data_IF_045939053261
#
_entry.id   IF_045939053261
#
_cell.length_a   1.000
_cell.length_b   1.000
_cell.length_c   1.000
_cell.angle_alpha   90.00
_cell.angle_beta   90.00
_cell.angle_gamma   90.00
#
_symmetry.space_group_name_H-M   'P 1'
#
loop_
_entity.id
_entity.type
_entity.pdbx_description
1 polymer ?
#
# COMPACT_ATOMS: atom_id res chain seq x y z
N UNK A 1 -7.99 43.64 6.18
CA UNK A 1 -7.03 43.10 7.21
C UNK A 1 -5.95 43.93 7.83
N UNK A 2 -5.50 43.96 9.05
CA UNK A 2 -4.54 44.77 9.53
C UNK A 2 -3.25 44.16 8.83
N UNK A 3 -2.42 44.88 8.77
CA UNK A 3 -1.12 44.19 8.09
C UNK A 3 -0.34 42.84 9.64
N UNK A 4 -0.39 41.94 9.20
CA UNK A 4 0.57 41.12 10.08
C UNK A 4 2.18 41.44 10.23
N UNK A 5 2.51 41.98 11.74
CA UNK A 5 3.26 42.67 12.38
C UNK A 5 4.60 41.85 13.24
N UNK A 6 5.57 41.80 13.53
CA UNK A 6 6.62 40.85 14.00
C UNK A 6 7.31 41.76 14.83
N UNK A 7 7.01 41.24 15.94
CA UNK A 7 8.09 41.93 17.49
C UNK A 7 9.35 41.04 17.79
N UNK A 8 10.59 41.54 17.73
CA UNK A 8 11.71 40.66 17.89
C UNK A 8 11.69 40.19 19.82
N UNK A 9 11.40 38.98 19.94
CA UNK A 9 11.49 38.48 21.00
C UNK A 9 12.51 38.53 22.69
N UNK A 10 13.21 39.39 22.38
CA UNK A 10 14.21 39.40 23.46
C UNK A 10 14.32 40.89 23.46
N UNK A 11 14.17 41.83 22.34
CA UNK A 11 14.05 43.25 22.49
C UNK A 11 12.59 44.15 23.08
N UNK A 12 11.49 43.12 22.04
CA UNK A 12 10.27 43.52 21.84
C UNK A 12 10.26 44.58 20.98
N UNK A 13 11.14 44.42 20.06
CA UNK A 13 11.06 45.78 18.66
C UNK A 13 10.13 45.60 17.71
N UNK A 14 10.15 46.31 17.08
CA UNK A 14 8.85 46.05 15.88
C UNK A 14 10.24 45.68 14.80
N UNK A 15 10.32 44.44 14.03
CA UNK A 15 11.05 44.05 13.11
C UNK A 15 10.67 44.72 11.73
N UNK A 16 11.99 45.56 11.03
CA UNK A 16 11.53 46.46 10.09
C UNK A 16 12.87 45.96 9.03
N UNK A 17 13.01 45.86 7.84
CA UNK A 17 13.89 46.51 6.60
C UNK A 17 15.05 45.05 6.87
N UNK A 18 14.23 44.03 7.16
CA UNK A 18 15.35 42.88 7.32
C UNK A 18 14.64 41.48 7.57
N UNK A 19 15.37 40.29 7.04
CA UNK A 19 15.14 39.55 6.60
C UNK A 19 14.42 38.39 8.38
N UNK A 20 13.90 37.78 8.77
CA UNK A 20 13.75 37.23 10.17
C UNK A 20 13.26 35.88 10.04
N UNK A 21 13.96 35.07 10.80
CA UNK A 21 13.36 33.69 11.15
C UNK A 21 12.30 33.51 12.18
N UNK A 22 11.10 32.92 11.76
CA UNK A 22 10.34 32.53 12.88
C UNK A 22 9.58 31.16 12.46
N UNK A 23 9.96 30.15 13.27
CA UNK A 23 9.77 28.78 13.32
C UNK A 23 10.35 27.77 12.23
N UNK A 24 11.07 28.20 11.71
CA UNK A 24 12.18 27.84 10.76
C UNK A 24 11.86 28.51 9.37
N UNK A 25 10.88 29.13 9.26
CA UNK A 25 10.83 30.08 7.82
C UNK A 25 11.13 31.29 7.93
N UNK A 26 11.49 31.71 7.00
CA UNK A 26 11.97 32.95 6.34
C UNK A 26 10.90 34.03 5.79
N UNK A 27 11.15 35.30 6.55
CA UNK A 27 10.21 36.43 5.89
C UNK A 27 10.94 37.56 6.07
N UNK A 28 9.90 38.38 5.30
CA UNK A 28 11.03 39.77 5.18
C UNK A 28 9.76 41.29 5.83
N UNK A 29 10.33 41.86 6.58
CA UNK A 29 9.37 43.08 6.74
C UNK A 29 10.03 44.38 5.77
N UNK A 30 9.17 45.41 5.86
CA UNK A 30 9.20 46.39 5.36
C UNK A 30 9.83 47.60 5.71
N UNK A 31 9.63 48.50 5.49
CA UNK A 31 10.15 50.27 6.93
C UNK A 31 9.09 50.27 7.76
N UNK A 32 7.89 49.95 7.28
CA UNK A 32 6.52 50.12 8.17
C UNK A 32 6.18 48.85 9.51
N UNK A 33 7.35 47.99 8.93
CA UNK A 33 6.98 46.52 9.73
C UNK A 33 5.86 45.39 9.00
N UNK A 34 5.36 45.65 8.01
CA UNK A 34 4.42 44.73 7.41
C UNK A 34 5.21 43.31 6.62
N UNK A 35 4.73 42.25 6.61
CA UNK A 35 5.48 41.41 5.95
C UNK A 35 4.82 41.57 4.46
N UNK A 36 6.33 41.41 3.77
CA UNK A 36 5.95 41.10 2.38
C UNK A 36 5.88 39.72 1.92
N UNK A 37 4.79 39.51 0.75
CA UNK A 37 4.13 38.73 -0.15
C UNK A 37 4.09 39.09 -1.48
N UNK A 38 4.09 37.66 -2.37
CA UNK A 38 4.58 37.94 -3.95
C UNK A 38 6.00 37.93 -4.08
N UNK A 39 5.94 37.80 -5.68
CA UNK A 39 7.47 38.30 -6.18
C UNK A 39 8.16 39.84 -5.60
N UNK A 40 9.32 39.82 -5.05
CA UNK A 40 9.95 40.64 -4.20
C UNK A 40 11.51 40.94 -4.95
N UNK A 41 12.20 41.80 -5.02
CA UNK A 41 13.67 42.37 -5.41
C UNK A 41 13.91 43.12 -4.06
N UNK A 42 14.95 42.28 -3.55
CA UNK A 42 15.47 42.79 -2.30
C UNK A 42 17.24 42.66 -2.50
N UNK A 43 17.74 44.01 -2.39
CA UNK A 43 19.71 44.09 -3.02
C UNK A 43 19.62 43.75 -4.29
N UNK A 44 18.49 43.65 -5.12
CA UNK A 44 18.86 43.31 -5.94
C UNK A 44 18.86 41.64 -6.36
N UNK A 45 18.39 41.30 -5.47
CA UNK A 45 17.76 39.73 -5.62
C UNK A 45 16.34 39.37 -5.71
N UNK A 46 15.96 38.75 -6.73
CA UNK A 46 14.77 38.52 -6.51
C UNK A 46 14.13 37.34 -6.16
N UNK A 47 13.26 37.62 -5.36
CA UNK A 47 12.44 36.26 -4.41
C UNK A 47 11.02 36.43 -4.36
N UNK A 48 10.67 35.35 -3.32
CA UNK A 48 9.38 34.91 -3.96
C UNK A 48 8.31 34.49 -2.33
N UNK A 49 7.90 35.38 -1.39
CA UNK A 49 6.77 35.31 -0.59
C UNK A 49 5.11 34.83 -0.68
N UNK A 50 5.28 33.84 -0.04
CA UNK A 50 3.61 33.12 -0.59
C UNK A 50 2.81 34.06 0.09
N UNK A 51 1.22 33.67 0.26
CA UNK A 51 0.15 34.65 0.53
C UNK A 51 0.64 34.55 2.03
N UNK A 52 1.02 33.72 3.17
CA UNK A 52 1.60 34.27 4.30
C UNK A 52 2.42 34.48 4.50
N UNK A 53 3.99 35.64 3.62
CA UNK A 53 4.82 36.02 3.76
C UNK A 53 6.05 35.08 3.82
N UNK A 54 5.99 33.50 4.04
CA UNK A 54 6.80 33.10 3.99
C UNK A 54 7.32 32.84 2.86
N UNK A 55 9.33 33.00 2.82
CA UNK A 55 9.83 32.65 1.93
C UNK A 55 10.25 31.76 0.99
N UNK A 56 9.92 31.63 -0.14
CA UNK A 56 10.27 30.29 -1.47
C UNK A 56 11.88 30.16 -1.01
N UNK A 57 12.04 28.87 -0.71
CA UNK A 57 13.08 27.85 -0.79
C UNK A 57 12.99 26.65 -0.91
N UNK A 58 14.74 26.18 -1.58
CA UNK A 58 13.93 24.99 -2.41
C UNK A 58 13.33 24.04 -3.19
N UNK A 59 12.44 25.29 -3.80
CA UNK A 59 11.36 25.24 -4.63
C UNK A 59 11.32 25.67 -5.68
N UNK A 60 10.31 24.88 -6.88
CA UNK A 60 10.36 25.20 -8.17
C UNK A 60 8.68 26.26 -8.13
N UNK A 61 8.09 26.90 -8.83
CA UNK A 61 7.11 28.15 -8.84
C UNK A 61 7.41 28.83 -10.09
N UNK A 62 6.24 28.48 -10.69
CA UNK A 62 6.48 29.31 -12.02
C UNK A 62 7.02 29.36 -13.24
N UNK A 63 7.98 28.28 -13.43
CA UNK A 63 9.01 28.28 -14.15
C UNK A 63 10.87 28.49 -13.71
N UNK A 64 10.66 28.94 -11.83
CA UNK A 64 11.86 29.76 -11.16
C UNK A 64 12.00 28.84 -10.49
N UNK A 65 13.39 28.33 -10.30
CA UNK A 65 13.83 27.54 -8.81
C UNK A 65 14.29 29.15 -8.06
N UNK A 66 13.94 28.84 -6.99
CA UNK A 66 14.14 29.38 -5.70
C UNK A 66 15.37 28.45 -4.71
N UNK A 67 16.52 29.06 -4.51
CA UNK A 67 17.81 29.05 -3.95
C UNK A 67 17.43 28.29 -2.60
N UNK A 68 17.76 26.90 -2.20
CA UNK A 68 17.88 26.18 -0.75
C UNK A 68 18.62 27.52 0.79
N UNK A 69 19.49 28.25 -0.05
CA UNK A 69 20.16 28.86 1.18
C UNK A 69 19.72 30.18 0.93
N UNK A 70 19.30 31.15 -0.47
CA UNK A 70 19.01 32.55 -0.48
C UNK A 70 17.68 32.61 -0.19
N UNK A 71 17.27 31.92 -1.42
CA UNK A 71 15.92 32.18 -1.79
C UNK A 71 16.35 32.38 -3.23
N UNK A 72 17.28 32.88 -3.71
CA UNK A 72 17.74 33.54 -4.64
C UNK A 72 16.55 33.14 -6.10
N UNK A 73 15.74 33.98 -6.85
CA UNK A 73 15.42 33.23 -8.08
C UNK A 73 16.23 32.45 -9.03
N UNK A 74 15.79 31.84 -9.89
CA UNK A 74 16.73 30.79 -11.18
C UNK A 74 15.93 30.71 -12.08
N UNK A 75 15.75 31.20 -13.29
CA UNK A 75 15.53 30.65 -14.22
C UNK A 75 15.57 28.93 -14.79
N UNK A 76 14.67 28.45 -14.87
CA UNK A 76 14.85 26.79 -15.32
C UNK A 76 14.68 26.60 -17.00
N UNK A 77 15.84 26.17 -17.41
CA UNK A 77 15.07 25.73 -18.80
C UNK A 77 14.14 24.80 -19.46
N UNK A 78 13.87 25.43 -21.05
CA UNK A 78 12.77 25.13 -21.32
C UNK A 78 12.87 23.44 -22.10
N UNK A 79 11.54 22.81 -22.10
CA UNK A 79 11.75 21.54 -23.05
C UNK A 79 12.70 20.70 -22.74
N UNK A 80 13.11 20.93 -21.17
CA UNK A 80 14.63 19.75 -20.75
C UNK A 80 14.20 19.16 -19.52
N UNK A 81 14.52 18.00 -19.54
CA UNK A 81 14.38 17.52 -18.31
C UNK A 81 15.23 18.15 -16.92
N UNK A 82 14.86 18.28 -15.65
CA UNK A 82 15.95 19.16 -14.69
C UNK A 82 15.37 18.22 -13.56
N UNK A 83 16.96 17.84 -12.97
CA UNK A 83 16.77 17.16 -11.32
C UNK A 83 16.78 18.18 -10.92
N UNK A 84 16.30 18.17 -9.29
CA UNK A 84 16.31 18.88 -8.26
C UNK A 84 16.31 18.50 -7.27
N UNK A 85 17.14 18.11 -6.17
CA UNK A 85 16.85 17.27 -5.04
C UNK A 85 16.32 15.87 -5.73
N UNK A 86 15.96 15.57 -5.13
CA UNK A 86 14.76 13.65 -5.77
C UNK A 86 14.32 13.95 -6.69
N UNK A 87 13.24 15.46 -6.91
CA UNK A 87 12.45 15.95 -8.15
C UNK A 87 12.74 15.97 -9.05
N UNK A 88 12.15 14.89 -9.79
CA UNK A 88 12.07 15.88 -11.62
C UNK A 88 11.10 16.72 -12.01
N UNK A 89 11.89 17.87 -13.23
CA UNK A 89 10.97 18.75 -14.04
C UNK A 89 11.13 18.92 -15.42
N UNK A 90 10.15 19.31 -15.65
CA UNK A 90 10.24 19.18 -17.05
C UNK A 90 9.02 20.42 -17.45
N UNK A 91 9.89 21.91 -18.45
CA UNK A 91 8.76 22.66 -18.33
C UNK A 91 8.69 23.29 -20.01
N UNK A 92 7.64 22.69 -20.33
CA UNK A 92 6.92 22.80 -21.67
C UNK A 92 7.74 24.49 -21.68
N UNK A 93 7.57 24.76 -23.49
CA UNK A 93 7.86 26.49 -23.46
C UNK A 93 6.32 26.43 -24.28
N UNK A 94 5.47 25.65 -24.27
CA UNK A 94 4.18 26.21 -24.54
C UNK A 94 3.37 26.34 -23.30
N UNK A 95 3.97 25.86 -21.88
CA UNK A 95 3.64 25.59 -20.49
C UNK A 95 2.50 24.52 -20.48
N UNK A 96 1.96 23.39 -21.61
CA UNK A 96 1.62 22.74 -21.37
C UNK A 96 1.89 21.77 -20.02
N UNK A 97 0.63 21.01 -19.34
CA UNK A 97 0.94 20.41 -18.26
C UNK A 97 0.16 18.68 -18.46
N UNK A 98 0.00 17.64 -18.04
CA UNK A 98 -0.67 16.93 -18.26
C UNK A 98 0.10 15.86 -18.46
N UNK A 99 -0.66 14.71 -19.56
CA UNK A 99 -0.15 13.95 -20.29
C UNK A 99 1.09 14.45 -21.25
N UNK A 100 2.46 13.74 -21.67
CA UNK A 100 2.95 14.74 -23.19
C UNK A 100 4.01 13.49 -23.21
N UNK A 101 4.39 13.37 -24.36
CA UNK A 101 4.79 12.83 -25.26
C UNK A 101 6.68 13.43 -25.89
N UNK A 102 7.38 12.99 -25.22
CA UNK A 102 8.43 13.61 -25.62
C UNK A 102 9.60 12.49 -25.96
N UNK A 103 10.10 12.51 -26.96
CA UNK A 103 10.82 12.07 -28.00
C UNK A 103 10.69 10.80 -27.98
N UNK A 104 8.81 10.08 -28.17
CA UNK A 104 8.40 9.06 -28.51
C UNK A 104 7.95 8.35 -26.78
N UNK A 105 8.20 8.74 -25.77
CA UNK A 105 7.81 8.17 -24.55
C UNK A 105 7.20 9.12 -23.33
N UNK A 106 6.30 8.14 -23.09
CA UNK A 106 4.74 9.55 -22.77
C UNK A 106 4.99 9.72 -20.74
N UNK A 107 5.34 10.72 -20.54
CA UNK A 107 5.17 11.02 -19.22
C UNK A 107 4.26 12.01 -18.59
N UNK A 108 4.28 12.19 -17.48
CA UNK A 108 2.95 13.19 -16.74
C UNK A 108 3.22 14.13 -15.85
N UNK A 109 3.44 15.19 -16.39
CA UNK A 109 3.61 16.73 -16.16
C UNK A 109 2.35 17.42 -15.36
N UNK A 110 2.75 17.59 -13.84
CA UNK A 110 2.11 17.98 -12.90
C UNK A 110 2.43 19.51 -12.95
N UNK A 111 1.82 20.07 -11.85
CA UNK A 111 1.90 21.67 -11.86
C UNK A 111 2.86 22.00 -11.48
N UNK A 112 3.65 22.96 -12.12
CA UNK A 112 4.89 23.73 -11.93
C UNK A 112 6.04 23.17 -12.58
N UNK A 113 5.50 21.61 -13.37
CA UNK A 113 6.82 20.93 -14.06
C UNK A 113 6.52 19.67 -13.70
N UNK A 114 6.62 19.15 -12.29
CA UNK A 114 7.24 18.33 -11.92
C UNK A 114 6.62 17.03 -12.86
N UNK A 115 7.42 16.31 -12.74
CA UNK A 115 7.08 14.74 -13.94
C UNK A 115 6.54 13.88 -12.47
N UNK A 116 5.41 13.42 -12.88
CA UNK A 116 5.16 12.65 -11.91
C UNK A 116 6.17 10.87 -12.06
N UNK A 117 6.37 10.14 -10.75
CA UNK A 117 7.37 9.03 -10.83
C UNK A 117 6.94 8.28 -9.83
N UNK A 118 7.18 6.86 -9.83
CA UNK A 118 6.80 6.05 -8.76
C UNK A 118 5.54 6.02 -8.75
N UNK A 119 4.45 6.26 -9.11
CA UNK A 119 2.88 6.47 -9.33
C UNK A 119 2.17 6.14 -10.47
N UNK A 120 1.05 5.92 -10.22
CA UNK A 120 -0.21 6.08 -10.76
C UNK A 120 -0.59 7.02 -11.01
N UNK A 121 -1.37 7.88 -11.78
CA UNK A 121 -1.95 9.01 -11.75
C UNK A 121 -2.88 9.28 -10.29
N UNK A 122 -3.40 10.24 -10.42
CA UNK A 122 -4.07 10.66 -8.95
C UNK A 122 -5.16 9.59 -8.53
N UNK A 123 -5.93 9.31 -9.68
CA UNK A 123 -7.19 8.34 -9.19
C UNK A 123 -6.48 6.84 -9.28
N UNK A 124 -5.28 6.67 -9.39
CA UNK A 124 -4.92 5.50 -9.27
C UNK A 124 -5.13 4.46 -10.64
N UNK A 125 -5.21 5.41 -12.05
CA UNK A 125 -5.54 4.80 -13.33
C UNK A 125 -3.91 4.47 -13.63
N UNK A 126 -3.82 3.48 -14.66
CA UNK A 126 -2.95 3.15 -15.40
C UNK A 126 -2.45 4.41 -16.49
N UNK A 127 -1.86 5.10 -17.17
CA UNK A 127 -0.58 3.95 -16.64
C UNK A 127 0.71 4.06 -15.29
N UNK A 128 1.48 2.92 -15.05
CA UNK A 128 2.33 3.70 -13.94
C UNK A 128 3.56 4.27 -14.42
N UNK A 129 3.41 5.21 -14.22
CA UNK A 129 5.35 5.98 -14.19
C UNK A 129 6.02 5.43 -13.44
N UNK A 130 7.27 5.29 -14.01
CA UNK A 130 8.76 4.84 -13.31
C UNK A 130 9.46 6.01 -12.85
N UNK A 131 9.90 4.85 -12.00
CA UNK A 131 10.11 5.86 -10.48
C UNK A 131 11.61 6.78 -10.54
N UNK A 132 12.66 5.99 -11.74
CA UNK A 132 13.32 6.67 -11.75
C UNK A 132 13.26 7.60 -13.11
N UNK A 133 13.21 7.37 -13.64
CA UNK A 133 12.54 7.87 -15.17
C UNK A 133 11.36 8.61 -15.18
N UNK A 134 10.38 8.34 -15.07
CA UNK A 134 8.83 9.05 -15.16
C UNK A 134 8.61 8.58 -16.08
N UNK A 135 8.64 7.44 -17.51
CA UNK A 135 8.44 7.17 -18.04
C UNK A 135 7.08 5.94 -17.99
N UNK A 136 5.89 5.87 -18.54
CA UNK A 136 5.21 5.32 -18.63
C UNK A 136 5.26 3.82 -18.67
N UNK A 137 5.32 2.87 -17.89
CA UNK A 137 5.62 1.50 -18.12
C UNK A 137 4.32 0.97 -18.92
N UNK A 138 4.87 0.40 -19.98
CA UNK A 138 4.14 -0.57 -20.98
C UNK A 138 4.30 -1.92 -20.62
N UNK A 139 5.05 -2.84 -20.36
CA UNK A 139 6.20 -4.05 -19.83
C UNK A 139 5.18 -4.78 -18.54
N UNK A 140 5.19 -6.04 -18.61
CA UNK A 140 4.68 -6.67 -17.47
C UNK A 140 5.80 -6.26 -16.56
N UNK A 141 5.04 -6.94 -15.19
CA UNK A 141 6.08 -6.50 -13.63
C UNK A 141 5.20 -5.79 -12.68
N UNK A 142 6.43 -6.62 -11.43
CA UNK A 142 5.82 -5.80 -9.82
C UNK A 142 5.60 -4.07 -9.66
N UNK A 143 5.51 -3.54 -9.62
CA UNK A 143 5.00 -1.70 -9.03
C UNK A 143 4.87 -1.61 -7.87
N UNK A 144 5.48 -0.73 -7.17
CA UNK A 144 5.20 -0.34 -5.74
C UNK A 144 4.25 1.38 -6.05
N UNK A 145 3.62 1.71 -5.26
CA UNK A 145 2.82 2.94 -5.47
C UNK A 145 2.16 3.15 -4.43
N UNK A 146 2.56 4.00 -3.55
CA UNK A 146 2.08 4.20 -2.48
C UNK A 146 2.13 3.33 -1.49
N UNK A 147 2.90 2.79 -1.29
CA UNK A 147 3.35 1.91 -0.04
C UNK A 147 2.89 0.02 -0.54
N UNK A 148 1.44 0.00 -1.89
CA UNK A 148 1.21 -0.92 -1.90
C UNK A 148 1.85 -1.46 -3.68
N UNK A 149 1.30 -2.91 -3.42
CA UNK A 149 2.14 -3.29 -4.23
C UNK A 149 1.09 -4.02 -5.70
N UNK A 150 1.67 -3.92 -7.34
CA UNK A 150 0.58 -3.95 -8.40
C UNK A 150 1.46 -5.03 -9.25
N UNK A 151 0.49 -5.62 -10.04
CA UNK A 151 1.36 -6.57 -11.21
C UNK A 151 0.39 -5.73 -12.95
N UNK A 152 1.43 -5.51 -13.29
CA UNK A 152 1.19 -4.79 -14.76
C UNK A 152 1.19 -6.44 -15.81
N UNK A 153 0.02 -6.07 -16.38
CA UNK A 153 0.31 -7.08 -17.66
C UNK A 153 0.73 -6.18 -19.04
N UNK A 154 0.75 -6.73 -20.00
CA UNK A 154 0.91 -6.56 -21.90
C UNK A 154 -0.40 -5.43 -21.29
N UNK A 155 0.17 -4.11 -22.12
CA UNK A 155 -0.32 -2.67 -22.03
C UNK A 155 -0.25 -1.78 -21.23
N UNK A 156 0.06 -2.35 -19.98
CA UNK A 156 0.42 -1.62 -18.81
C UNK A 156 -1.21 -1.53 -17.82
N UNK A 157 -1.85 -2.61 -17.88
CA UNK A 157 -3.14 -2.49 -17.42
C UNK A 157 -2.49 -2.85 -16.06
N UNK A 158 -3.68 -2.90 -14.93
CA UNK A 158 -3.11 -3.54 -13.42
C UNK A 158 -3.76 -5.09 -13.85
N UNK A 159 -3.30 -6.26 -13.21
CA UNK A 159 -3.83 -7.16 -12.50
C UNK A 159 -4.71 -7.40 -12.11
N UNK A 160 -5.44 -8.01 -12.29
CA UNK A 160 -6.68 -8.43 -11.09
C UNK A 160 -7.04 -10.10 -10.75
N UNK A 161 -7.87 -10.20 -9.71
CA UNK A 161 -8.15 -11.74 -9.13
C UNK A 161 -6.65 -12.66 -9.09
N UNK A 162 -6.64 -13.86 -9.64
CA UNK A 162 -5.86 -14.87 -9.18
C UNK A 162 -4.91 -14.82 -10.59
N UNK A 163 -3.90 -14.85 -10.17
CA UNK A 163 -3.18 -14.54 -10.99
C UNK A 163 -1.01 -15.76 -11.09
N UNK A 164 -0.72 -16.27 -12.13
CA UNK A 164 -0.08 -17.00 -11.77
C UNK A 164 1.29 -16.41 -12.58
N UNK A 165 2.22 -16.29 -11.90
CA UNK A 165 3.57 -15.27 -12.30
C UNK A 165 4.95 -15.65 -12.26
N UNK A 166 5.56 -16.13 -13.36
CA UNK A 166 6.74 -17.62 -12.52
C UNK A 166 6.97 -18.24 -12.15
N UNK A 167 5.66 -19.62 -11.93
CA UNK A 167 5.22 -20.31 -11.44
C UNK A 167 4.53 -20.19 -10.01
N UNK A 168 4.76 -18.72 -9.49
CA UNK A 168 3.55 -18.58 -8.70
C UNK A 168 2.57 -17.57 -8.51
N UNK A 169 1.82 -18.05 -7.80
CA UNK A 169 0.34 -17.54 -7.50
C UNK A 169 0.31 -16.52 -6.49
N UNK A 170 -0.35 -15.19 -7.01
CA UNK A 170 -0.76 -13.51 -6.52
C UNK A 170 -2.31 -13.85 -6.99
N UNK A 171 -2.40 -12.98 -5.67
CA UNK A 171 -3.95 -12.25 -5.62
C UNK A 171 -4.06 -11.06 -5.38
N UNK A 172 -4.50 -10.41 -6.75
CA UNK A 172 -5.11 -8.72 -6.56
C UNK A 172 -6.03 -8.48 -6.78
N UNK A 173 -6.67 -7.95 -5.55
CA UNK A 173 -7.92 -7.03 -5.17
C UNK A 173 -8.82 -7.04 -6.40
N UNK A 174 -10.17 -7.35 -6.86
CA UNK A 174 -11.03 -7.45 -7.30
C UNK A 174 -12.21 -7.43 -6.94
N UNK A 175 -13.04 -6.33 -6.37
CA UNK A 175 -14.33 -6.14 -5.89
C UNK A 175 -14.87 -5.50 -7.37
N UNK A 176 -15.74 -6.55 -7.95
CA UNK A 176 -16.59 -5.80 -8.86
C UNK A 176 -17.88 -4.68 -8.67
N UNK A 177 -18.07 -5.04 -7.27
CA UNK A 177 -19.27 -4.19 -6.52
C UNK A 177 -18.48 -2.41 -6.32
N UNK A 178 -16.79 -2.46 -6.42
CA UNK A 178 -16.13 -1.55 -5.94
C UNK A 178 -15.76 -0.75 -6.81
N UNK A 179 -16.47 0.78 -7.39
CA UNK A 179 -16.09 1.84 -8.78
C UNK A 179 -14.71 1.92 -8.05
N UNK A 180 -14.15 2.38 -7.13
CA UNK A 180 -12.60 2.41 -6.43
C UNK A 180 -11.89 1.59 -6.29
N UNK A 181 -12.01 0.29 -6.70
CA UNK A 181 -11.11 -0.96 -6.94
C UNK A 181 -9.77 -0.70 -7.56
N UNK A 182 -8.93 -0.81 -6.77
CA UNK A 182 -7.57 -0.28 -7.24
C UNK A 182 -6.33 -1.99 -7.61
N UNK A 183 -7.02 -2.71 -7.92
CA UNK A 183 -6.30 -4.19 -7.67
C UNK A 183 -4.84 -3.88 -7.26
N UNK A 184 -5.04 -3.89 -5.62
CA UNK A 184 -3.64 -3.92 -4.84
C UNK A 184 -3.70 -5.49 -4.79
N UNK A 185 -2.00 -5.62 -4.88
CA UNK A 185 -1.50 -6.80 -4.85
C UNK A 185 -2.01 -7.50 -2.82
N UNK A 186 -2.55 -8.51 -2.41
CA UNK A 186 -2.55 -8.74 -0.98
C UNK A 186 -1.80 -9.46 -0.38
N UNK A 187 -1.45 -9.29 0.33
CA UNK A 187 0.20 -9.79 1.22
C UNK A 187 -0.07 -9.66 2.53
N UNK A 188 0.50 -10.76 3.24
CA UNK A 188 0.32 -10.82 4.93
C UNK A 188 -0.85 -11.80 5.51
N UNK A 189 -1.71 -12.03 5.19
CA UNK A 189 -3.01 -11.90 5.32
C UNK A 189 -4.00 -13.34 4.08
N UNK A 190 -4.66 -14.05 4.71
CA UNK A 190 -5.92 -14.59 4.40
C UNK A 190 -6.71 -14.27 3.29
N UNK A 191 -7.02 -14.32 2.34
CA UNK A 191 -8.03 -14.04 1.15
C UNK A 191 -8.75 -15.00 0.75
N UNK A 192 -10.01 -14.98 0.16
CA UNK A 192 -10.65 -15.62 -0.77
C UNK A 192 -11.10 -14.57 -2.07
N UNK A 193 -10.94 -15.33 -2.83
CA UNK A 193 -10.60 -14.63 -4.17
C UNK A 193 -11.92 -14.05 -5.21
N UNK A 194 -13.35 -15.24 -5.13
CA UNK A 194 -14.28 -14.84 -5.87
C UNK A 194 -14.92 -14.08 -4.60
N UNK A 195 -15.73 -12.56 -5.72
CA UNK A 195 -17.11 -12.10 -4.63
C UNK A 195 -17.82 -12.72 -4.92
N UNK A 196 -18.59 -13.14 -3.93
CA UNK A 196 -19.87 -13.97 -3.48
C UNK A 196 -20.96 -12.88 -3.11
N UNK A 197 -22.10 -12.40 -3.55
CA UNK A 197 -23.23 -11.80 -2.99
C UNK A 197 -24.26 -12.51 -1.40
N UNK A 198 -24.09 -13.95 -1.97
CA UNK A 198 -24.86 -15.17 -1.22
C UNK A 198 -23.37 -15.99 -0.58
N UNK A 199 -23.48 -17.06 0.46
CA UNK A 199 -22.77 -17.81 1.14
C UNK A 199 -22.87 -18.75 -0.08
N UNK A 200 -21.74 -19.30 -0.75
CA UNK A 200 -21.06 -20.45 -1.82
C UNK A 200 -22.17 -21.90 -1.01
N UNK A 201 -21.95 -22.86 -2.39
CA UNK A 201 -23.21 -23.86 -1.97
C UNK A 201 -22.32 -24.22 -1.15
N UNK A 202 -20.92 -24.41 -1.60
CA UNK A 202 -19.47 -25.22 -1.14
C UNK A 202 -18.52 -24.65 -0.92
N UNK A 203 -18.00 -25.03 0.20
CA UNK A 203 -17.05 -24.43 0.80
C UNK A 203 -15.77 -24.38 -0.12
N UNK A 204 -15.30 -25.53 -1.13
CA UNK A 204 -14.45 -25.67 -2.31
C UNK A 204 -14.58 -24.61 -3.39
N UNK A 205 -15.69 -23.83 -3.43
CA UNK A 205 -16.11 -23.21 -4.67
C UNK A 205 -15.53 -21.77 -4.07
N UNK A 206 -15.31 -21.49 -2.75
CA UNK A 206 -14.79 -20.15 -2.71
C UNK A 206 -13.46 -20.19 -1.65
N UNK A 207 -11.97 -20.81 -1.73
CA UNK A 207 -11.23 -21.79 -0.83
C UNK A 207 -10.50 -20.58 -0.18
N UNK A 208 -9.92 -20.81 0.61
CA UNK A 208 -9.34 -19.69 1.57
C UNK A 208 -7.89 -20.09 1.04
N UNK A 209 -6.93 -19.02 0.70
CA UNK A 209 -5.67 -18.67 0.34
C UNK A 209 -5.22 -17.66 1.31
N UNK A 210 -3.55 -17.98 1.93
CA UNK A 210 -3.10 -17.21 2.56
C UNK A 210 -1.57 -17.00 1.26
N UNK A 211 -1.66 -15.11 1.42
CA UNK A 211 -0.52 -14.83 0.59
C UNK A 211 0.55 -14.02 1.42
N UNK A 212 1.62 -14.63 1.06
CA UNK A 212 2.90 -14.16 2.23
C UNK A 212 2.79 -12.60 2.42
N UNK A 213 3.79 -11.95 3.73
CA UNK A 213 3.86 -10.86 3.30
C UNK A 213 4.73 -10.23 3.14
N UNK A 214 6.04 -11.13 2.87
CA UNK A 214 7.30 -10.67 1.90
C UNK A 214 7.35 -10.95 0.04
N UNK A 215 6.20 -11.63 -0.05
CA UNK A 215 6.07 -11.71 -1.68
C UNK A 215 4.83 -11.72 -2.01
N UNK A 216 3.96 -11.50 -1.34
CA UNK A 216 2.28 -11.42 -1.61
C UNK A 216 1.97 -13.05 -2.02
N UNK A 217 3.13 -14.45 -2.70
CA UNK A 217 2.59 -15.28 -2.85
C UNK A 217 2.04 -16.29 -2.22
N UNK A 218 0.92 -17.01 -2.94
CA UNK A 218 0.10 -17.65 -2.19
C UNK A 218 1.07 -18.91 -1.63
N UNK A 219 0.86 -19.42 -0.08
CA UNK A 219 1.46 -20.46 0.39
C UNK A 219 1.14 -21.63 0.22
N UNK A 220 2.05 -22.99 0.19
CA UNK A 220 1.63 -23.81 -0.31
C UNK A 220 2.41 -25.03 0.83
N UNK A 221 2.07 -26.52 0.65
CA UNK A 221 2.38 -27.09 1.79
C UNK A 221 2.91 -26.90 2.68
N UNK A 222 2.38 -26.12 4.26
CA UNK A 222 2.62 -26.03 5.33
C UNK A 222 1.66 -25.32 5.97
N UNK A 223 1.95 -25.23 7.67
CA UNK A 223 0.88 -24.31 8.21
C UNK A 223 1.10 -23.36 8.26
N UNK A 224 0.63 -21.82 8.34
CA UNK A 224 0.44 -21.03 8.89
C UNK A 224 -0.91 -20.18 9.88
N UNK A 225 -0.03 -19.73 10.95
CA UNK A 225 -1.24 -19.64 12.04
C UNK A 225 -2.07 -17.72 11.78
N UNK A 226 -2.78 -17.64 11.38
CA UNK A 226 -3.78 -16.42 11.07
C UNK A 226 -4.88 -16.20 11.78
N UNK A 227 -5.38 -15.49 12.11
CA UNK A 227 -6.98 -14.73 12.59
C UNK A 227 -7.20 -15.58 13.76
N UNK A 228 -5.77 -15.95 14.60
CA UNK A 228 -6.02 -16.58 15.69
C UNK A 228 -6.21 -18.39 15.13
N UNK A 229 -6.08 -18.95 14.46
CA UNK A 229 -6.59 -20.29 14.26
C UNK A 229 -5.28 -21.08 13.27
N UNK A 230 -4.83 -21.90 13.27
CA UNK A 230 -4.03 -22.75 12.45
C UNK A 230 -4.83 -23.18 11.53
N UNK A 231 -4.25 -22.96 9.91
CA UNK A 231 -4.42 -23.85 8.55
C UNK A 231 -3.28 -24.06 8.28
N UNK A 232 -3.63 -25.51 7.39
CA UNK A 232 -2.47 -25.75 5.94
C UNK A 232 -3.10 -26.01 5.05
N UNK A 233 -2.37 -25.11 4.07
CA UNK A 233 -2.31 -24.90 2.69
C UNK A 233 -2.21 -26.05 1.70
N UNK A 234 -2.54 -26.45 0.74
CA UNK A 234 -2.43 -27.74 0.06
C UNK A 234 -1.30 -27.42 -0.78
N UNK A 235 -0.81 -28.30 -1.85
CA UNK A 235 0.07 -27.75 -3.40
C UNK A 235 -0.38 -26.56 -4.43
N UNK A 236 -1.98 -26.51 -4.10
CA UNK A 236 -2.78 -25.50 -5.21
C UNK A 236 -3.08 -24.45 -4.27
N UNK A 237 -2.12 -24.60 -2.75
CA UNK A 237 -2.65 -22.86 -2.15
C UNK A 237 -3.64 -23.07 -1.72
N UNK A 238 -5.04 -23.64 -1.51
CA UNK A 238 -5.88 -23.59 -0.90
C UNK A 238 -5.99 -24.34 0.40
N UNK A 239 -6.50 -23.39 1.45
CA UNK A 239 -6.47 -24.22 2.82
C UNK A 239 -7.57 -25.70 2.79
N UNK A 240 -6.69 -26.69 3.35
CA UNK A 240 -7.62 -28.12 3.12
C UNK A 240 -8.45 -27.78 4.14
N UNK A 241 -9.85 -28.81 3.72
CA UNK A 241 -11.20 -28.70 4.47
C UNK A 241 -11.18 -30.38 5.38
N UNK A 242 -12.03 -30.06 5.95
CA UNK A 242 -12.64 -31.39 7.05
C UNK A 242 -11.29 -32.34 7.38
N UNK A 243 -11.66 -33.82 7.35
CA UNK A 243 -10.77 -34.31 7.73
C UNK A 243 -9.52 -34.56 6.67
N UNK A 244 -8.34 -34.55 7.04
CA UNK A 244 -7.45 -34.64 6.48
C UNK A 244 -6.06 -35.85 6.72
N UNK A 245 -4.72 -35.95 6.42
CA UNK A 245 -3.84 -36.71 6.71
C UNK A 245 -3.10 -35.88 6.05
N UNK A 246 -2.10 -35.39 7.67
CA UNK A 246 -1.15 -34.49 7.17
C UNK A 246 0.32 -34.50 7.91
N UNK A 247 1.14 -34.90 7.20
CA UNK A 247 2.66 -35.83 7.92
C UNK A 247 2.19 -37.02 8.68
N UNK A 248 1.14 -37.80 8.63
CA UNK A 248 0.71 -38.68 9.18
C UNK A 248 -0.07 -38.51 10.28
N UNK A 249 -0.35 -37.18 10.39
CA UNK A 249 -1.30 -36.77 11.77
C UNK A 249 -2.88 -36.66 11.05
N UNK A 250 -3.89 -37.31 12.10
CA UNK A 250 -5.25 -37.22 11.18
C UNK A 250 -5.64 -35.90 12.02
N UNK A 251 -6.03 -35.05 10.98
CA UNK A 251 -6.28 -33.65 11.23
C UNK A 251 -7.49 -33.37 10.61
N UNK A 252 -8.59 -32.13 12.07
CA UNK A 252 -9.69 -31.58 10.81
C UNK A 252 -9.51 -30.07 10.55
N UNK A 253 -9.96 -29.58 9.61
CA UNK A 253 -10.34 -28.47 9.22
C UNK A 253 -11.58 -27.81 9.15
N UNK A 254 -12.36 -26.94 10.08
CA UNK A 254 -13.56 -26.87 9.42
C UNK A 254 -13.92 -25.99 7.81
N UNK A 255 -14.88 -25.81 7.59
CA UNK A 255 -15.25 -25.49 6.11
C UNK A 255 -14.82 -23.54 5.69
N UNK A 256 -14.23 -23.15 6.52
CA UNK A 256 -13.42 -22.04 6.63
C UNK A 256 -11.66 -22.80 5.80
N UNK A 257 -10.91 -23.41 6.36
CA UNK A 257 -9.81 -23.88 6.26
C UNK A 257 -9.47 -23.98 8.32
N UNK A 258 -10.07 -23.59 8.95
CA UNK A 258 -9.60 -23.15 10.32
C UNK A 258 -9.38 -24.79 10.84
N UNK A 259 -8.17 -24.90 11.33
CA UNK A 259 -7.85 -26.31 12.33
C UNK A 259 -8.54 -26.49 13.50
N UNK A 260 -9.05 -27.47 13.97
CA UNK A 260 -10.05 -28.15 14.99
C UNK A 260 -8.87 -28.51 15.92
N UNK A 261 -8.68 -27.89 16.96
CA UNK A 261 -8.20 -28.06 18.03
C UNK A 261 -8.81 -28.02 19.70
N UNK A 262 -8.12 -29.26 20.32
CA UNK A 262 -9.36 -28.94 22.02
C UNK A 262 -10.48 -29.26 21.54
N UNK A 263 -11.40 -29.59 20.72
CA UNK A 263 -12.66 -29.61 20.62
C UNK A 263 -13.43 -30.66 19.82
N UNK A 264 -14.25 -31.15 20.08
CA UNK A 264 -15.03 -32.24 19.04
C UNK A 264 -15.90 -31.70 17.86
N UNK A 265 -15.93 -32.94 17.10
CA UNK A 265 -16.71 -32.94 16.06
C UNK A 265 -17.32 -33.58 15.72
N UNK A 266 -18.89 -33.09 15.07
CA UNK A 266 -19.99 -34.29 15.27
C UNK A 266 -20.10 -34.54 13.97
N UNK A 267 -20.52 -35.45 13.14
CA UNK A 267 -21.13 -36.12 11.74
C UNK A 267 -22.35 -37.57 11.93
N UNK A 268 -22.61 -37.74 10.97
CA UNK A 268 -23.76 -38.35 10.72
C UNK A 268 -23.27 -39.83 11.59
N UNK A 269 -21.47 -40.07 11.42
CA UNK A 269 -21.85 -41.31 12.26
C UNK A 269 -20.97 -41.38 13.67
N UNK A 270 -21.08 -39.62 14.32
CA UNK A 270 -21.14 -39.65 15.96
C UNK A 270 -19.95 -38.69 16.07
N UNK A 271 -19.76 -38.49 17.38
CA UNK A 271 -19.04 -37.74 17.49
C UNK A 271 -17.44 -37.96 18.02
N UNK A 272 -16.20 -37.10 17.46
CA UNK A 272 -15.11 -37.08 17.92
C UNK A 272 -14.39 -36.25 17.95
N UNK A 273 -13.05 -36.32 18.84
CA UNK A 273 -12.16 -34.77 19.32
C UNK A 273 -10.43 -35.09 18.71
N UNK A 274 -10.70 -34.00 18.81
CA UNK A 274 -9.26 -33.21 18.57
C UNK A 274 -8.38 -32.53 19.49
N UNK A 275 -6.90 -33.21 19.92
CA UNK A 275 -6.14 -32.82 20.27
C UNK A 275 -5.97 -31.23 20.69
N UNK A 276 -5.98 -30.69 21.84
CA UNK A 276 -5.85 -29.09 22.41
C UNK A 276 -4.30 -28.73 21.57
N UNK A 277 -3.31 -29.70 22.04
CA UNK A 277 -1.31 -29.26 21.62
C UNK A 277 -1.01 -29.39 19.95
N UNK A 278 -1.72 -30.15 19.70
CA UNK A 278 -1.65 -30.78 18.35
C UNK A 278 -2.51 -31.04 17.32
N UNK A 279 -3.81 -31.14 17.51
CA UNK A 279 -5.04 -31.16 16.71
C UNK A 279 -4.98 -32.83 15.93
N UNK A 280 -4.69 -33.90 16.68
CA UNK A 280 -4.59 -35.20 16.09
C UNK A 280 -5.88 -35.94 16.96
N UNK A 281 -6.58 -36.74 15.29
CA UNK A 281 -7.82 -37.50 16.07
C UNK A 281 -7.52 -38.30 17.21
N UNK A 282 -8.28 -38.69 18.52
CA UNK A 282 -7.73 -39.11 19.73
C UNK A 282 -8.27 -40.05 19.41
N UNK A 283 -7.93 -41.42 19.32
CA UNK A 283 -8.13 -42.68 19.16
C UNK A 283 -7.74 -43.65 19.79
N UNK A 284 -8.40 -44.49 20.37
CA UNK A 284 -8.06 -45.88 21.20
C UNK A 284 -7.31 -45.47 22.65
N UNK A 285 -8.25 -44.70 23.44
CA UNK A 285 -8.21 -43.85 24.29
C UNK A 285 -9.10 -43.64 25.49
N UNK A 286 -8.86 -42.98 26.62
CA UNK A 286 -9.87 -42.51 27.51
C UNK A 286 -9.76 -41.19 28.03
N UNK A 287 -9.69 -40.38 27.84
CA UNK A 287 -9.68 -38.69 28.39
C UNK A 287 -10.75 -38.22 29.22
N UNK A 288 -10.65 -37.25 29.79
CA UNK A 288 -11.38 -36.13 30.89
C UNK A 288 -11.20 -35.03 29.78
N UNK A 289 -12.45 -33.98 29.28
CA UNK A 289 -12.62 -32.74 28.84
C UNK A 289 -13.60 -32.30 29.57
N UNK A 290 -13.04 -30.97 29.80
CA UNK A 290 -13.81 -30.03 30.86
C UNK A 290 -14.75 -31.04 31.72
N UNK A 291 -14.09 -31.71 32.31
CA UNK A 291 -14.77 -32.62 33.61
C UNK A 291 -15.57 -34.22 33.19
N UNK A 292 -15.57 -34.51 32.08
CA UNK A 292 -15.98 -35.37 31.63
C UNK A 292 -15.37 -36.43 30.98
N UNK A 293 -15.50 -37.72 31.57
CA UNK A 293 -14.99 -38.97 30.71
C UNK A 293 -15.47 -39.25 29.34
N UNK A 294 -14.85 -39.81 28.95
CA UNK A 294 -14.78 -40.35 27.17
C UNK A 294 -14.03 -41.17 26.97
N UNK A 295 -14.29 -42.51 26.28
CA UNK A 295 -13.69 -43.63 25.83
C UNK A 295 -13.78 -43.13 24.32
N UNK A 296 -12.88 -43.09 23.59
CA UNK A 296 -12.55 -42.84 22.24
C UNK A 296 -12.07 -44.32 21.32
N UNK A 297 -13.06 -44.47 20.29
CA UNK A 297 -12.72 -45.79 19.70
C UNK A 297 -11.39 -45.73 18.97
N UNK A 298 -11.11 -47.15 17.88
CA UNK A 298 -10.37 -47.08 16.71
C UNK A 298 -10.51 -45.83 15.71
N UNK A 299 -11.64 -45.67 15.58
CA UNK A 299 -12.18 -44.82 14.37
C UNK A 299 -12.07 -43.10 15.33
N UNK A 300 -11.66 -42.89 16.50
CA UNK A 300 -12.02 -41.81 17.11
C UNK A 300 -13.20 -41.09 18.12
N UNK A 301 -14.37 -42.21 17.93
CA UNK A 301 -15.63 -41.79 18.31
C UNK A 301 -16.03 -42.37 19.63
N UNK A 302 -16.20 -40.91 20.65
CA UNK A 302 -16.68 -41.00 21.74
C UNK A 302 -17.77 -41.06 22.42
N UNK A 303 -17.69 -42.35 23.12
CA UNK A 303 -18.40 -42.58 23.95
C UNK A 303 -18.13 -42.44 25.87
N UNK A 304 -19.39 -41.31 26.17
CA UNK A 304 -19.02 -41.13 27.65
C UNK A 304 -19.17 -41.91 28.14
N UNK A 305 -18.28 -41.95 29.12
CA UNK A 305 -18.00 -42.91 30.44
C UNK A 305 -19.11 -42.52 31.69
#
# INVERSE_FOLDING_TARGET
TSPVKFYDKDSGALVKNQYFNHNGKWYYADAEGNILKGSQTIDGVHVYFDSYGVQAKDTVLDGYYYDKDSGARKELPRDQFIKIGDDLYYLSSNGRTGEINIDGKDYYIAQYGRVLRGSFNVYQQPPYYDDETGEAVKKTGFVKSDGRWYYLEEDGKKAKGLKEIDGKLYFFSNNPMNKYETHEQVRGQLARPYFYISFPNRAEDNPTYYFEAETGAAVTNQFVYADGHWYYFGKDGKALLFDQVVNGQHLYFDYEGKQVKGDFVTDYKGTRYYDENSGELVTNQTRTINGVTYHFDENGRAKQL
#
